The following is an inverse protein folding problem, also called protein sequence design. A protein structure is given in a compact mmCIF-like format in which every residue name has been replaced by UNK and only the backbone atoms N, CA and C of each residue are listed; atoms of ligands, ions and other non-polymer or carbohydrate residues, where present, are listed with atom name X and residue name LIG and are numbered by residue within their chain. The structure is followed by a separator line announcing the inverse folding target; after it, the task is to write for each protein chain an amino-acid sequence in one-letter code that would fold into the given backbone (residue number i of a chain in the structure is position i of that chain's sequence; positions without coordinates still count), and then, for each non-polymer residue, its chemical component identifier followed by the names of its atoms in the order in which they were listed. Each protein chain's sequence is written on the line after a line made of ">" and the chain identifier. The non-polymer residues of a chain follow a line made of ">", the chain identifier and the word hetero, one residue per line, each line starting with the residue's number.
data_IF_152613903160
#
_entry.id   IF_152613903160
#
_cell.length_a   1.000
_cell.length_b   1.000
_cell.length_c   1.000
_cell.angle_alpha   90.00
_cell.angle_beta   90.00
_cell.angle_gamma   90.00
#
_symmetry.space_group_name_H-M   'P 1'
#
loop_
_entity.id
_entity.type
_entity.pdbx_description
1 polymer ?
#
# COMPACT_ATOMS: atom_id res chain seq x y z
N UNK A 1 14.46 -13.19 -1.68
CA UNK A 1 12.88 -12.60 -2.08
C UNK A 1 12.22 -12.85 -1.36
N UNK A 2 12.19 -13.68 -0.16
CA UNK A 2 11.68 -13.52 1.15
C UNK A 2 11.55 -12.26 2.15
N UNK A 3 12.66 -11.29 1.81
CA UNK A 3 12.77 -10.46 2.71
C UNK A 3 12.19 -9.09 2.12
N UNK A 4 12.25 -8.90 0.87
CA UNK A 4 11.03 -8.13 -0.18
C UNK A 4 9.78 -8.02 0.69
N UNK A 5 9.13 -9.12 0.72
CA UNK A 5 7.79 -9.29 1.32
C UNK A 5 7.58 -8.93 2.76
N UNK A 6 8.52 -9.58 3.65
CA UNK A 6 8.35 -8.59 4.68
C UNK A 6 8.50 -7.49 4.97
N UNK A 7 9.55 -6.76 4.13
CA UNK A 7 9.73 -5.50 4.46
C UNK A 7 8.39 -4.74 3.80
N UNK A 8 7.70 -4.92 2.53
CA UNK A 8 6.13 -4.72 2.62
C UNK A 8 5.09 -4.86 3.22
N UNK A 9 5.09 -5.96 3.90
CA UNK A 9 3.86 -6.20 4.56
C UNK A 9 3.76 -5.23 5.86
N UNK A 10 4.50 -4.68 6.90
CA UNK A 10 4.39 -3.32 7.67
C UNK A 10 3.62 -2.04 6.92
N UNK A 11 4.24 -2.03 5.45
CA UNK A 11 3.71 -0.73 5.41
C UNK A 11 2.08 -0.69 4.55
N UNK A 12 2.02 -2.05 3.87
CA UNK A 12 0.72 -3.08 3.58
C UNK A 12 -0.82 -1.96 4.53
N UNK A 13 -0.48 -2.85 6.08
CA UNK A 13 -1.03 -2.25 7.06
C UNK A 13 -0.37 -0.85 7.38
N UNK A 14 0.11 0.06 7.09
CA UNK A 14 0.31 1.42 7.85
C UNK A 14 -0.48 2.46 6.95
N UNK A 15 -0.80 1.78 5.28
CA UNK A 15 -1.87 2.83 4.43
C UNK A 15 -3.23 2.52 4.54
N UNK A 16 -3.50 1.00 5.24
CA UNK A 16 -4.78 1.18 5.36
C UNK A 16 -5.26 1.07 6.93
N UNK A 17 -4.43 1.67 7.71
CA UNK A 17 -5.26 2.28 9.47
C UNK A 17 -5.63 3.42 9.37
N UNK A 18 -7.13 3.33 8.95
CA UNK A 18 -7.93 4.16 10.11
C UNK A 18 -8.23 3.50 10.99
N UNK A 19 -7.91 4.18 12.20
CA UNK A 19 -8.72 4.17 13.34
C UNK A 19 -9.62 5.50 13.37
N UNK A 20 -11.35 4.73 13.05
CA UNK A 20 -12.14 6.22 13.65
C UNK A 20 -12.30 5.98 15.10
N UNK A 21 -12.09 6.89 15.45
CA UNK A 21 -12.40 7.76 17.18
C UNK A 21 -13.35 6.32 17.72
N UNK A 22 -13.63 5.60 18.61
CA UNK A 22 -13.72 4.87 19.24
C UNK A 22 -15.34 5.09 20.18
N UNK A 23 -16.02 6.02 19.30
CA UNK A 23 -17.24 6.16 19.21
C UNK A 23 -17.78 5.51 18.16
N UNK A 24 -17.59 4.85 16.96
CA UNK A 24 -17.76 4.24 15.87
C UNK A 24 -17.57 3.03 15.60
N UNK A 25 -16.95 2.46 16.82
CA UNK A 25 -16.60 0.64 16.49
C UNK A 25 -16.25 -0.10 15.19
N UNK A 26 -16.12 0.78 14.18
CA UNK A 26 -15.52 0.06 13.01
C UNK A 26 -13.95 -0.82 13.32
N UNK A 27 -14.27 -2.22 12.78
CA UNK A 27 -12.88 -3.26 13.06
C UNK A 27 -11.51 -2.45 11.90
N UNK A 28 -10.51 -2.40 12.07
CA UNK A 28 -9.19 -2.08 11.77
C UNK A 28 -9.00 -3.06 10.54
N UNK A 29 -8.97 -2.21 9.30
CA UNK A 29 -8.72 -3.17 8.21
C UNK A 29 -7.20 -3.53 8.35
N UNK A 30 -7.61 -5.52 8.31
CA UNK A 30 -6.80 -6.19 8.29
C UNK A 30 -6.23 -6.75 7.20
N UNK A 31 -6.49 -6.66 5.65
CA UNK A 31 -6.07 -6.94 4.47
C UNK A 31 -5.49 -7.76 4.50
N UNK A 32 -3.89 -8.28 5.07
CA UNK A 32 -2.88 -9.05 4.68
C UNK A 32 -3.00 -10.01 5.74
N UNK A 33 -4.08 -10.01 6.83
CA UNK A 33 -3.45 -10.57 7.83
C UNK A 33 -4.14 -12.22 7.69
N UNK A 34 -5.44 -12.21 6.77
CA UNK A 34 -6.34 -12.85 6.44
C UNK A 34 -5.60 -13.87 5.05
N UNK A 35 -4.73 -13.31 4.16
CA UNK A 35 -3.80 -13.96 3.22
C UNK A 35 -2.87 -14.52 4.39
N UNK A 36 -1.93 -14.01 4.76
CA UNK A 36 -0.82 -14.48 5.44
C UNK A 36 -1.51 -15.55 6.52
N UNK A 37 -2.11 -16.16 7.03
CA UNK A 37 -2.83 -16.92 7.87
C UNK A 37 -3.02 -17.85 7.06
N UNK A 38 -3.18 -17.93 5.63
CA UNK A 38 -3.93 -18.67 4.25
C UNK A 38 -2.41 -19.26 3.65
N UNK A 39 -1.65 -17.96 3.62
CA UNK A 39 -0.02 -18.85 2.80
C UNK A 39 0.20 -19.31 3.87
N UNK A 40 0.60 -19.19 5.46
CA UNK A 40 0.58 -19.85 6.13
C UNK A 40 0.11 -21.01 6.32
N UNK A 41 -0.74 -21.80 6.20
CA UNK A 41 -1.39 -22.94 6.16
C UNK A 41 -1.45 -23.74 4.79
N UNK A 42 -1.24 -23.17 4.06
CA UNK A 42 -0.95 -23.53 2.34
C UNK A 42 0.63 -24.14 2.40
N UNK A 43 1.63 -23.28 3.04
CA UNK A 43 2.91 -23.64 3.01
C UNK A 43 3.26 -24.85 4.12
N UNK A 44 2.41 -24.54 5.27
CA UNK A 44 2.35 -25.68 5.79
C UNK A 44 1.76 -27.63 5.99
N UNK A 45 0.99 -27.50 4.53
CA UNK A 45 -0.01 -28.32 3.56
C UNK A 45 1.30 -28.73 2.62
N UNK A 46 1.78 -27.78 2.10
CA UNK A 46 2.93 -28.12 0.87
C UNK A 46 4.28 -28.72 2.06
N UNK A 47 4.63 -28.38 2.92
CA UNK A 47 5.87 -29.19 3.59
C UNK A 47 5.25 -30.27 4.18
N UNK A 48 4.00 -30.78 4.48
CA UNK A 48 3.44 -31.73 4.71
C UNK A 48 3.29 -32.97 3.58
N UNK A 49 3.41 -32.74 2.03
CA UNK A 49 3.03 -32.78 1.02
C UNK A 49 4.35 -33.50 0.25
N UNK A 50 5.67 -32.47 0.72
CA UNK A 50 6.96 -32.33 -0.17
C UNK A 50 7.68 -33.19 1.00
N UNK A 51 8.54 -34.48 0.80
CA UNK A 51 8.49 -35.61 0.25
C UNK A 51 7.60 -36.79 0.82
N UNK A 52 6.84 -37.36 -0.83
CA UNK A 52 6.42 -39.06 0.11
C UNK A 52 7.73 -39.80 -0.33
N UNK A 53 8.90 -39.80 -0.33
CA UNK A 53 9.55 -40.62 -0.65
C UNK A 53 9.82 -41.54 0.44
N UNK A 54 9.73 -41.40 1.84
CA UNK A 54 9.75 -42.43 3.05
C UNK A 54 8.81 -43.46 3.27
N UNK A 55 7.96 -43.30 1.99
CA UNK A 55 6.74 -44.48 2.07
C UNK A 55 6.49 -44.93 0.32
N UNK A 56 7.39 -44.74 -0.46
CA UNK A 56 7.05 -45.86 -1.58
C UNK A 56 7.03 -47.41 -1.67
N UNK A 57 5.64 -47.34 -1.93
CA UNK A 57 5.18 -48.73 -2.48
C UNK A 57 4.82 -48.78 -3.48
N UNK A 58 5.49 -49.53 -4.68
CA UNK A 58 5.36 -49.48 -5.70
C UNK A 58 3.97 -49.97 -6.40
N UNK A 59 3.45 -49.33 -6.75
CA UNK A 59 2.32 -49.62 -7.83
C UNK A 59 1.86 -48.76 -9.11
N UNK A 60 1.31 -49.43 -9.50
CA UNK A 60 1.01 -49.42 -11.42
C UNK A 60 1.86 -48.27 -11.98
N UNK A 61 2.76 -48.79 -12.65
CA UNK A 61 3.41 -48.38 -13.67
C UNK A 61 3.74 -47.07 -14.32
N UNK A 62 4.38 -45.97 -13.26
CA UNK A 62 5.20 -45.21 -13.48
C UNK A 62 4.88 -43.89 -14.74
N UNK A 63 3.48 -43.44 -14.49
CA UNK A 63 2.43 -42.84 -15.80
C UNK A 63 1.87 -41.29 -14.78
N UNK A 64 1.86 -41.39 -13.68
CA UNK A 64 1.33 -40.35 -13.01
C UNK A 64 1.69 -39.99 -11.45
N UNK A 65 2.97 -38.96 -10.68
CA UNK A 65 2.85 -39.33 -9.19
C UNK A 65 3.21 -37.90 -8.66
N UNK A 66 3.24 -36.94 -9.78
CA UNK A 66 3.29 -35.90 -8.77
C UNK A 66 1.96 -34.34 -9.59
N UNK A 67 1.46 -34.03 -8.98
CA UNK A 67 0.16 -33.29 -8.86
C UNK A 67 -0.48 -32.62 -7.59
N UNK A 68 0.69 -31.59 -7.16
CA UNK A 68 -0.16 -30.85 -6.02
C UNK A 68 -0.38 -29.38 -6.37
N UNK A 69 -1.72 -29.34 -6.38
CA UNK A 69 -2.27 -28.45 -6.73
C UNK A 69 -2.04 -26.88 -5.72
N UNK A 70 -1.84 -27.59 -4.45
CA UNK A 70 -0.98 -26.16 -3.35
C UNK A 70 -0.32 -25.81 -4.24
N UNK A 71 1.00 -26.05 -4.89
CA UNK A 71 1.79 -25.45 -5.44
C UNK A 71 1.17 -23.98 -6.10
N UNK A 72 0.03 -23.68 -6.87
CA UNK A 72 -0.73 -22.54 -7.57
C UNK A 72 -1.41 -22.17 -6.89
N UNK A 73 -1.91 -22.56 -5.56
CA UNK A 73 -2.74 -21.52 -4.29
C UNK A 73 -2.25 -20.60 -3.89
N UNK A 74 -0.60 -20.80 -3.31
CA UNK A 74 0.13 -19.94 -2.46
C UNK A 74 0.99 -19.06 -3.23
N UNK A 75 1.41 -19.13 -4.87
CA UNK A 75 1.70 -17.78 -5.28
C UNK A 75 0.38 -16.94 -5.79
N UNK A 76 -0.73 -17.46 -6.08
CA UNK A 76 -2.08 -16.47 -6.45
C UNK A 76 -2.27 -15.47 -5.22
N UNK A 77 -2.47 -16.05 -4.11
CA UNK A 77 -2.51 -15.01 -3.26
C UNK A 77 -1.52 -13.91 -3.26
N UNK A 78 -0.29 -14.52 -3.26
CA UNK A 78 0.82 -13.81 -3.44
C UNK A 78 0.47 -12.56 -4.84
N UNK A 79 0.07 -12.99 -5.73
CA UNK A 79 0.31 -12.08 -7.20
C UNK A 79 -0.59 -11.12 -6.58
N UNK A 80 -2.12 -11.43 -6.05
CA UNK A 80 -2.84 -10.41 -5.56
C UNK A 80 -2.62 -9.24 -4.60
N UNK A 81 -1.77 -9.98 -3.90
CA UNK A 81 -0.60 -9.01 -2.50
C UNK A 81 0.53 -8.19 -3.06
N UNK A 82 0.91 -8.68 -3.82
CA UNK A 82 1.91 -7.75 -4.92
C UNK A 82 1.13 -6.82 -5.93
N UNK A 83 0.10 -6.88 -6.34
CA UNK A 83 -0.59 -5.83 -7.44
C UNK A 83 -0.74 -4.57 -6.02
N UNK A 84 -1.59 -5.35 -4.87
CA UNK A 84 -2.45 -4.21 -4.26
C UNK A 84 -1.05 -3.35 -3.62
N UNK A 85 0.02 -4.27 -3.27
CA UNK A 85 1.21 -2.95 -2.87
C UNK A 85 1.56 -2.15 -3.78
N UNK A 86 1.67 -2.81 -5.31
CA UNK A 86 1.90 -1.33 -6.29
C UNK A 86 1.32 -1.17 -6.21
N UNK A 87 -0.18 -0.82 -5.93
CA UNK A 87 -1.01 0.44 -6.20
C UNK A 87 -0.80 1.43 -5.09
N UNK A 88 -0.68 0.71 -3.58
CA UNK A 88 -0.45 1.41 -2.53
C UNK A 88 1.10 2.15 -2.81
N UNK A 89 2.16 2.38 -3.48
CA UNK A 89 3.11 2.91 -3.38
C UNK A 89 2.80 3.64 -4.37
N UNK A 90 2.37 3.18 -5.58
CA UNK A 90 1.73 4.38 -6.76
C UNK A 90 0.81 5.54 -5.46
N UNK A 91 0.19 5.20 -5.06
CA UNK A 91 -0.65 6.17 -3.99
C UNK A 91 0.19 6.97 -3.04
N UNK A 92 1.54 6.41 -2.43
CA UNK A 92 2.60 6.82 -1.79
C UNK A 92 2.96 7.91 -2.56
N UNK A 93 3.87 7.60 -3.92
CA UNK A 93 4.45 8.28 -4.84
C UNK A 93 3.64 9.88 -4.94
N UNK A 94 2.13 9.98 -5.54
CA UNK A 94 1.55 11.11 -5.72
C UNK A 94 1.18 11.90 -4.26
N UNK A 95 1.06 10.49 -3.28
CA UNK A 95 0.73 11.98 -2.16
C UNK A 95 2.66 12.75 -1.64
N UNK A 96 3.62 12.01 -1.77
CA UNK A 96 4.42 12.19 -1.84
C UNK A 96 5.28 13.62 -2.76
N UNK A 97 4.43 13.39 -3.71
CA UNK A 97 4.69 14.97 -5.27
C UNK A 97 3.65 16.04 -4.41
N UNK A 98 2.36 15.65 -3.59
CA UNK A 98 1.38 16.32 -3.71
C UNK A 98 1.56 17.41 -2.09
N UNK A 99 2.48 16.14 -1.38
CA UNK A 99 3.18 16.91 -0.07
C UNK A 99 3.86 17.93 -0.03
N UNK A 100 5.34 17.50 -1.07
CA UNK A 100 6.56 18.23 -1.24
C UNK A 100 5.59 19.90 -1.95
N UNK A 101 4.56 19.65 -2.75
CA UNK A 101 3.87 21.28 -2.91
C UNK A 101 3.39 21.88 -2.02
N UNK A 102 2.24 20.94 -0.92
CA UNK A 102 1.95 21.89 -0.11
C UNK A 102 3.12 22.37 0.59
N UNK A 103 3.82 21.52 1.18
CA UNK A 103 5.10 22.07 1.99
C UNK A 103 6.08 23.10 1.23
N UNK A 104 5.87 23.68 0.13
CA UNK A 104 6.45 24.40 -0.58
C UNK A 104 5.86 25.89 -0.26
N UNK A 105 4.20 25.11 -0.83
CA UNK A 105 3.52 26.64 -0.88
C UNK A 105 3.28 27.08 0.80
N UNK A 106 3.13 26.04 2.16
CA UNK A 106 2.72 26.65 3.00
C UNK A 106 4.31 27.56 3.50
N UNK A 107 5.15 26.65 3.38
CA UNK A 107 6.71 27.68 3.86
C UNK A 107 6.73 28.58 2.84
N UNK A 108 6.41 29.04 1.84
CA UNK A 108 6.47 30.30 0.65
C UNK A 108 5.69 31.62 2.15
N UNK A 109 4.51 30.84 2.16
CA UNK A 109 3.44 31.49 2.94
C UNK A 109 3.68 32.01 4.25
N UNK A 110 4.20 31.44 5.12
CA UNK A 110 4.29 31.29 6.27
C UNK A 110 5.78 32.15 6.62
N UNK A 111 6.77 31.85 6.00
CA UNK A 111 8.41 31.78 6.22
C UNK A 111 9.20 33.24 5.53
N UNK A 112 8.23 32.96 3.93
CA UNK A 112 9.05 34.13 2.98
C UNK A 112 9.19 35.51 3.43
N UNK A 113 9.09 36.03 4.81
CA UNK A 113 9.66 37.19 5.22
C UNK A 113 10.83 37.13 5.80
N UNK A 114 10.86 35.87 6.73
CA UNK A 114 12.05 35.65 7.37
C UNK A 114 13.35 34.96 6.94
N UNK A 115 12.70 34.11 5.92
CA UNK A 115 14.00 33.25 5.40
C UNK A 115 13.46 32.83 3.99
N UNK A 116 14.55 32.40 3.30
CA UNK A 116 14.55 31.07 1.83
C UNK A 116 14.23 30.07 1.86
N UNK A 117 12.05 29.88 1.57
CA UNK A 117 11.58 29.47 1.61
C UNK A 117 12.12 28.28 0.87
N UNK A 118 12.59 28.75 -0.03
CA UNK A 118 12.74 27.43 -1.55
C UNK A 118 14.43 26.59 -1.28
N UNK A 119 15.52 27.74 -0.65
CA UNK A 119 16.66 27.28 -1.06
C UNK A 119 17.16 27.00 0.57
N UNK A 120 16.70 27.16 1.36
CA UNK A 120 17.08 27.11 2.85
C UNK A 120 16.00 26.21 3.54
N UNK A 121 14.44 26.41 3.22
CA UNK A 121 13.59 25.91 4.43
C UNK A 121 13.26 24.35 3.75
N UNK A 122 12.66 24.46 2.56
CA UNK A 122 12.30 23.38 2.02
C UNK A 122 13.48 21.69 2.15
N UNK A 123 14.54 21.91 1.89
CA UNK A 123 15.24 20.64 1.89
C UNK A 123 15.85 20.19 3.34
N UNK A 124 15.07 21.37 4.21
CA UNK A 124 15.68 20.28 5.71
C UNK A 124 13.91 20.26 6.26
N UNK A 125 12.81 20.99 5.83
CA UNK A 125 11.74 20.71 6.52
C UNK A 125 11.41 19.20 5.65
N UNK A 126 10.93 19.31 4.59
CA UNK A 126 10.82 17.97 3.40
C UNK A 126 10.74 16.70 4.30
N UNK A 127 12.65 16.72 4.31
CA UNK A 127 12.86 15.18 4.61
C UNK A 127 12.78 15.07 6.05
N UNK A 128 12.35 16.14 7.39
CA UNK A 128 11.81 15.36 8.51
C UNK A 128 10.45 15.49 8.27
N UNK A 129 9.73 16.23 7.77
CA UNK A 129 8.59 15.71 7.22
C UNK A 129 7.97 13.93 6.61
N UNK A 130 9.24 13.45 5.90
CA UNK A 130 9.06 12.29 5.28
C UNK A 130 9.46 11.16 6.02
N UNK A 131 10.88 11.42 7.16
CA UNK A 131 10.96 10.67 7.91
C UNK A 131 10.00 10.28 9.02
N UNK A 132 9.26 11.55 9.50
CA UNK A 132 7.80 11.37 10.31
C UNK A 132 6.82 10.31 9.60
N UNK A 133 6.50 10.57 8.40
CA UNK A 133 5.37 9.30 7.46
C UNK A 133 6.15 7.90 8.01
N UNK A 134 7.17 7.71 7.50
CA UNK A 134 8.20 6.49 7.33
C UNK A 134 7.49 5.91 9.22
N UNK A 135 7.53 6.44 10.33
CA UNK A 135 6.82 6.13 11.55
C UNK A 135 5.98 5.93 12.51
N UNK A 136 4.78 7.07 11.26
CA UNK A 136 3.91 7.20 11.84
C UNK A 136 2.42 6.50 10.75
N UNK A 137 3.08 5.20 10.48
CA UNK A 137 2.12 4.42 9.75
C UNK A 137 0.88 4.02 10.70
N UNK A 138 1.10 4.11 12.19
CA UNK A 138 -0.14 3.27 12.83
C UNK A 138 -1.32 4.41 13.18
N UNK A 139 -1.09 5.58 13.11
CA UNK A 139 -1.70 6.42 13.39
C UNK A 139 -2.37 6.73 12.47
N UNK A 140 -4.12 7.50 13.00
CA UNK A 140 -5.38 7.64 12.01
C UNK A 140 -4.74 9.03 11.16
N UNK A 141 -5.44 9.04 9.63
CA UNK A 141 -5.13 9.87 9.10
C UNK A 141 -4.92 11.64 9.15
N UNK A 142 -5.68 11.71 9.81
CA UNK A 142 -5.56 13.55 10.88
C UNK A 142 -4.51 13.51 11.93
N UNK A 143 -4.71 12.79 12.87
CA UNK A 143 -3.56 12.38 14.05
C UNK A 143 -2.00 12.32 13.01
N UNK A 144 -1.96 11.70 12.13
CA UNK A 144 -0.69 11.03 11.69
C UNK A 144 -0.14 12.30 10.77
N UNK A 145 -0.62 12.79 10.19
CA UNK A 145 -0.75 14.20 9.60
C UNK A 145 -0.31 15.20 10.71
N UNK A 146 -0.83 15.25 11.72
CA UNK A 146 -0.37 16.44 13.25
C UNK A 146 1.05 16.21 13.51
N UNK A 147 1.20 14.76 13.75
CA UNK A 147 2.42 14.11 13.68
C UNK A 147 3.67 14.83 12.69
N UNK A 148 3.27 14.38 11.15
CA UNK A 148 4.13 15.18 10.39
C UNK A 148 4.48 16.46 10.72
N UNK A 149 3.35 17.59 10.39
CA UNK A 149 3.89 18.76 10.34
C UNK A 149 4.05 19.26 11.64
N UNK A 150 4.79 18.46 12.61
CA UNK A 150 5.16 18.84 14.05
C UNK A 150 6.27 18.67 13.95
N UNK A 151 6.98 17.69 13.21
CA UNK A 151 8.15 17.03 13.04
C UNK A 151 8.89 18.10 12.36
N UNK A 152 8.05 19.46 11.54
CA UNK A 152 9.08 20.59 11.11
C UNK A 152 9.07 21.60 12.20
N UNK A 153 9.15 21.84 13.00
CA UNK A 153 9.02 22.69 14.20
C UNK A 153 10.52 22.17 14.87
N UNK A 154 11.21 21.25 14.62
CA UNK A 154 12.66 21.69 15.58
C UNK A 154 13.56 22.29 14.11
N UNK A 155 13.14 21.73 12.89
CA UNK A 155 13.99 22.09 11.78
C UNK A 155 13.93 23.45 11.51
N UNK A 156 12.36 24.24 12.10
CA UNK A 156 12.30 25.29 11.61
C UNK A 156 12.81 26.39 12.39
N UNK A 157 12.96 26.14 13.80
CA UNK A 157 13.27 26.92 14.87
C UNK A 157 14.76 26.67 14.60
N UNK A 158 15.64 26.09 14.51
CA UNK A 158 17.25 25.56 14.24
C UNK A 158 17.22 26.10 12.82
N UNK A 159 16.51 26.56 11.97
CA UNK A 159 16.96 27.27 10.62
C UNK A 159 16.74 28.71 10.93
N UNK A 160 16.04 29.36 12.06
CA UNK A 160 15.90 30.64 11.92
C UNK A 160 16.40 31.09 13.63
N UNK A 161 17.50 30.43 14.19
CA UNK A 161 17.42 30.85 15.94
C UNK A 161 18.78 32.01 15.24
N UNK A 162 18.99 32.61 14.28
CA UNK A 162 19.59 33.56 13.99
C UNK A 162 18.99 34.82 14.04
N UNK A 163 17.33 34.76 13.70
CA UNK A 163 16.63 35.45 13.28
C UNK A 163 15.34 35.84 14.61
N UNK A 164 14.09 37.19 14.72
CA UNK A 164 13.01 36.51 15.03
C UNK A 164 12.02 35.66 14.35
N UNK A 165 12.60 34.50 15.63
CA UNK A 165 11.46 33.63 15.70
C UNK A 165 9.99 33.24 15.13
N UNK A 166 9.24 33.40 14.24
CA UNK A 166 7.85 33.54 14.28
C UNK A 166 7.29 32.25 15.05
N UNK A 167 7.04 32.18 16.47
CA UNK A 167 6.30 31.04 16.84
C UNK A 167 4.84 31.16 15.90
N UNK A 168 3.68 32.13 15.56
CA UNK A 168 2.91 32.17 15.04
C UNK A 168 2.61 31.52 13.88
N UNK A 169 3.94 31.93 13.47
CA UNK A 169 4.05 31.12 11.98
C UNK A 169 4.01 30.06 11.59
N UNK A 170 5.05 29.26 12.91
CA UNK A 170 5.47 28.01 12.78
C UNK A 170 3.80 26.99 12.98
N UNK A 171 2.87 27.71 14.28
CA UNK A 171 1.98 27.34 14.17
C UNK A 171 0.86 27.32 13.17
N UNK A 172 0.91 28.39 12.70
CA UNK A 172 0.24 28.63 11.44
C UNK A 172 0.82 27.48 10.43
N UNK A 173 1.57 27.26 9.80
CA UNK A 173 2.20 26.06 8.86
C UNK A 173 1.88 24.90 9.34
N UNK A 174 2.02 24.79 10.39
CA UNK A 174 1.56 23.42 11.34
C UNK A 174 0.39 22.87 10.89
N UNK A 175 -0.29 23.68 11.30
CA UNK A 175 -2.26 23.80 11.07
C UNK A 175 -2.64 23.32 9.67
N UNK A 176 -1.69 24.31 8.55
CA UNK A 176 -2.40 24.27 7.31
C UNK A 176 -1.55 23.18 7.12
N UNK A 177 -0.73 23.03 7.09
CA UNK A 177 0.25 21.56 5.95
C UNK A 177 -0.26 20.56 6.81
N UNK A 178 -0.73 19.97 7.67
CA UNK A 178 -1.27 18.97 8.47
C UNK A 178 -3.12 19.12 7.92
N UNK A 179 -3.81 19.92 7.72
CA UNK A 179 -4.91 20.07 7.45
C UNK A 179 -4.68 19.49 5.86
N UNK A 180 -3.71 20.43 5.18
CA UNK A 180 -4.41 20.36 3.25
C UNK A 180 -3.22 18.69 3.21
N UNK A 181 -2.60 18.33 4.02
CA UNK A 181 -1.93 16.70 4.14
C UNK A 181 -2.96 15.93 4.02
N UNK A 182 -3.99 15.97 5.03
CA UNK A 182 -4.82 15.11 5.34
C UNK A 182 -5.97 14.96 4.41
N UNK A 183 -6.31 16.08 3.75
CA UNK A 183 -7.19 16.27 2.89
C UNK A 183 -6.69 15.81 1.46
N UNK A 184 -5.63 15.62 0.97
CA UNK A 184 -4.86 15.48 0.22
C UNK A 184 -4.79 13.47 -0.38
N UNK A 185 -4.70 13.24 1.19
CA UNK A 185 -4.24 11.93 1.62
C UNK A 185 -5.63 11.29 1.39
N UNK A 186 -6.79 11.10 1.73
CA UNK A 186 -7.73 11.56 2.16
C UNK A 186 -8.82 11.25 0.46
N UNK A 187 -8.57 12.73 -0.56
CA UNK A 187 -9.00 12.46 -1.74
C UNK A 187 -7.96 11.19 -2.32
N UNK A 188 -6.90 11.48 -2.29
CA UNK A 188 -5.94 9.55 -3.08
C UNK A 188 -6.31 8.99 -2.95
N UNK A 189 -6.78 8.15 -1.46
CA UNK A 189 -7.49 7.36 -1.22
C UNK A 189 -8.90 6.54 -1.76
N UNK A 190 -9.90 7.80 -1.87
CA UNK A 190 -11.19 8.08 -2.80
C UNK A 190 -10.79 7.35 -4.14
N UNK A 191 -9.83 8.13 -4.64
CA UNK A 191 -9.83 8.37 -6.32
C UNK A 191 -9.17 7.02 -6.36
N UNK A 192 -8.18 6.42 -5.97
CA UNK A 192 -7.69 4.94 -6.36
C UNK A 192 -8.71 4.22 -6.26
N UNK A 193 -8.95 4.06 -4.82
CA UNK A 193 -10.60 3.21 -4.79
C UNK A 193 -11.71 2.89 -5.79
N UNK A 194 -12.21 3.94 -5.89
CA UNK A 194 -13.19 4.67 -7.05
C UNK A 194 -12.66 3.96 -8.74
N UNK A 195 -11.69 3.89 -8.77
CA UNK A 195 -10.63 3.73 -10.56
C UNK A 195 -10.76 4.90 -10.96
N UNK A 196 -10.48 6.39 -10.52
CA UNK A 196 -10.22 7.81 -10.92
C UNK A 196 -8.73 7.61 -11.48
N UNK A 197 -7.74 7.34 -11.11
CA UNK A 197 -6.83 6.47 -11.49
C UNK A 197 -6.06 5.61 -12.34
N UNK A 198 -7.19 5.16 -12.93
CA UNK A 198 -7.33 3.87 -14.13
C UNK A 198 -7.48 2.69 -13.44
N UNK A 199 -7.46 1.82 -14.15
CA UNK A 199 -7.48 0.43 -13.63
C UNK A 199 -6.24 -0.29 -12.98
N UNK A 200 -5.07 0.26 -13.84
CA UNK A 200 -3.71 -0.72 -13.55
C UNK A 200 -3.12 1.11 -12.86
N UNK A 201 -3.20 1.33 -11.72
CA UNK A 201 -2.65 2.56 -11.51
C UNK A 201 -1.13 2.91 -11.49
N UNK A 202 -0.78 1.70 -10.71
CA UNK A 202 0.95 1.25 -10.87
C UNK A 202 1.85 1.27 -11.81
N UNK A 203 1.32 1.43 -13.15
CA UNK A 203 1.89 0.52 -14.04
C UNK A 203 2.79 0.87 -14.38
N UNK A 204 3.18 2.11 -14.48
CA UNK A 204 4.01 2.92 -14.72
C UNK A 204 5.46 2.64 -13.49
N UNK A 205 4.96 2.53 -12.56
CA UNK A 205 6.46 1.94 -11.23
C UNK A 205 6.70 0.59 -11.77
N UNK A 206 6.47 -0.07 -12.82
CA UNK A 206 6.72 -1.16 -13.15
C UNK A 206 7.75 -1.15 -14.63
N UNK A 207 8.51 -1.90 -14.93
CA UNK A 207 9.41 -2.17 -16.06
C UNK A 207 9.01 -3.47 -16.57
N UNK A 208 9.92 -4.34 -16.55
CA UNK A 208 9.55 -5.99 -17.30
C UNK A 208 8.22 -6.57 -16.84
N UNK A 209 8.18 -6.31 -15.23
CA UNK A 209 6.86 -6.89 -14.21
C UNK A 209 5.53 -6.40 -15.10
N UNK A 210 5.60 -5.50 -15.90
CA UNK A 210 4.53 -4.76 -16.01
C UNK A 210 3.23 -4.91 -16.59
N UNK A 211 3.48 -6.43 -17.48
CA UNK A 211 2.34 -7.22 -18.48
C UNK A 211 1.58 -7.77 -17.09
N UNK A 212 2.40 -8.67 -16.45
CA UNK A 212 2.07 -9.31 -15.32
C UNK A 212 0.94 -8.63 -14.45
N UNK A 213 1.71 -7.24 -13.82
CA UNK A 213 0.33 -6.51 -12.96
C UNK A 213 -0.62 -6.23 -13.94
N UNK A 214 -0.71 -5.54 -15.40
CA UNK A 214 -1.64 -5.01 -16.43
C UNK A 214 -2.80 -6.45 -16.78
N UNK A 215 -2.29 -7.63 -16.73
CA UNK A 215 -3.49 -8.73 -16.75
C UNK A 215 -3.95 -8.87 -15.65
N UNK A 216 -3.41 -8.85 -14.41
CA UNK A 216 -4.50 -9.45 -13.29
C UNK A 216 -5.23 -7.54 -13.09
N UNK A 217 -4.77 -6.18 -13.51
CA UNK A 217 -5.83 -5.44 -12.95
C UNK A 217 -6.61 -5.08 -14.15
N UNK A 218 -6.20 -5.38 -15.57
CA UNK A 218 -6.78 -4.74 -17.02
C UNK A 218 -8.09 -5.94 -17.36
N UNK A 219 -7.26 -7.08 -17.39
CA UNK A 219 -7.91 -8.55 -18.05
C UNK A 219 -8.70 -8.91 -17.04
N UNK A 220 -8.37 -9.30 -15.44
CA UNK A 220 -9.00 -10.07 -14.76
C UNK A 220 -9.94 -8.95 -14.16
N UNK A 221 -9.66 -7.59 -14.02
CA UNK A 221 -10.89 -6.74 -13.40
C UNK A 221 -10.59 -6.69 -12.29
N UNK A 222 -9.13 -7.31 -11.41
CA UNK A 222 -9.17 -7.39 -10.14
C UNK A 222 -8.47 -6.06 -9.53
N UNK A 223 -9.05 -5.86 -8.83
CA UNK A 223 -9.32 -3.69 -8.37
C UNK A 223 -8.68 -3.81 -7.17
N UNK A 224 -8.07 -2.80 -6.91
CA UNK A 224 -7.42 -2.70 -4.94
C UNK A 224 -8.50 -3.06 -4.26
N UNK A 225 -8.12 -3.21 -3.59
CA UNK A 225 -8.82 -3.54 -2.18
C UNK A 225 -9.37 -2.44 -1.03
N UNK A 226 -10.29 -2.08 -0.23
CA UNK A 226 -10.70 -1.25 0.29
C UNK A 226 -11.68 -0.05 0.40
N UNK A 227 -12.33 -0.30 -0.86
CA UNK A 227 -13.91 0.48 -1.34
C UNK A 227 -14.77 0.21 -0.32
N UNK A 228 -15.03 -1.33 0.53
CA UNK A 228 -15.82 -1.32 1.53
C UNK A 228 -15.42 -0.99 2.84
N UNK A 229 -14.42 -0.69 3.02
CA UNK A 229 -13.74 -0.29 4.61
C UNK A 229 -14.00 0.58 5.00
N UNK A 230 -13.79 1.85 3.44
CA UNK A 230 -13.81 3.53 3.18
C UNK A 230 -15.18 3.50 3.35
N UNK A 231 -16.40 2.81 3.14
CA UNK A 231 -17.35 3.20 3.11
C UNK A 231 -18.05 2.50 4.70
N UNK A 232 -16.97 2.29 5.27
CA UNK A 232 -17.79 1.63 6.64
C UNK A 232 -19.08 1.31 6.36
N UNK A 233 -19.33 -0.41 5.56
CA UNK A 233 -20.01 -1.35 5.69
C UNK A 233 -21.23 -0.68 5.15
N UNK A 234 -22.02 -0.05 4.66
CA UNK A 234 -23.09 0.63 5.01
C UNK A 234 -24.29 -0.48 4.53
N UNK A 235 -24.16 -1.53 3.91
CA UNK A 235 -24.67 -3.20 3.26
C UNK A 235 -24.64 -4.00 4.56
N UNK A 236 -23.74 -3.82 5.65
CA UNK A 236 -23.10 -4.77 6.19
C UNK A 236 -21.51 -5.59 5.17
N UNK A 237 -20.78 -6.31 6.50
CA UNK A 237 -19.32 -6.73 5.42
C UNK A 237 -19.71 -7.99 4.47
N UNK A 238 -18.70 -7.67 2.99
CA UNK A 238 -18.55 -8.05 1.90
C UNK A 238 -20.03 -8.17 1.18
N UNK A 239 -20.94 -7.52 1.12
CA UNK A 239 -21.75 -7.04 0.34
C UNK A 239 -21.82 -6.28 -0.78
N UNK A 240 -20.74 -5.14 -0.77
CA UNK A 240 -20.96 -3.70 -1.89
C UNK A 240 -19.74 -3.95 -2.52
N UNK A 241 -18.39 -4.78 -2.31
CA UNK A 241 -17.61 -5.19 -3.03
C UNK A 241 -16.94 -6.33 -2.94
N UNK A 242 -16.74 -7.61 -4.11
CA UNK A 242 -16.09 -8.37 -4.34
C UNK A 242 -15.14 -8.85 -2.98
N UNK A 243 -15.31 -10.46 -2.40
CA UNK A 243 -14.66 -10.54 -1.25
C UNK A 243 -12.74 -10.61 -1.61
N UNK A 244 -12.31 -10.83 -0.88
CA UNK A 244 -10.91 -11.38 -1.07
C UNK A 244 -11.05 -12.34 -1.71
N UNK A 245 -11.35 -13.58 -0.89
CA UNK A 245 -11.58 -14.66 -1.97
C UNK A 245 -11.50 -14.80 -3.38
N UNK A 246 -12.99 -13.95 -3.55
CA UNK A 246 -13.22 -14.23 -5.20
C UNK A 246 -12.18 -13.45 -5.94
N UNK A 247 -11.49 -12.48 -5.44
CA UNK A 247 -10.40 -11.77 -6.49
C UNK A 247 -9.21 -12.47 -6.79
N UNK A 248 -8.56 -13.41 -5.21
CA UNK A 248 -7.56 -14.60 -5.84
C UNK A 248 -8.30 -15.83 -6.93
N UNK A 249 -9.58 -15.99 -6.13
CA UNK A 249 -10.55 -17.07 -7.09
C UNK A 249 -10.28 -16.66 -8.43
N UNK A 250 -10.15 -15.56 -9.06
CA UNK A 250 -10.41 -15.21 -10.36
C UNK A 250 -8.66 -15.46 -10.53
N UNK A 251 -8.02 -14.81 -10.37
CA UNK A 251 -6.30 -15.07 -10.46
C UNK A 251 -6.03 -16.72 -10.25
N UNK A 252 -6.30 -17.54 -9.74
CA UNK A 252 -6.20 -18.59 -9.31
C UNK A 252 -6.44 -19.50 -10.18
N UNK A 253 -8.22 -19.08 -11.30
CA UNK A 253 -8.59 -19.75 -12.10
C UNK A 253 -7.67 -19.47 -13.67
N UNK A 254 -7.49 -17.93 -13.54
CA UNK A 254 -6.74 -17.69 -15.23
C UNK A 254 -5.19 -18.41 -14.30
N UNK A 255 -4.85 -18.69 -13.54
CA UNK A 255 -3.23 -19.96 -13.39
C UNK A 255 -3.42 -21.14 -14.58
N UNK A 256 -4.36 -22.21 -13.96
CA UNK A 256 -4.85 -22.93 -14.01
C UNK A 256 -5.17 -23.23 -15.23
N UNK A 257 -5.74 -22.50 -15.94
CA UNK A 257 -6.48 -22.42 -17.45
C UNK A 257 -5.56 -21.73 -18.30
N UNK A 258 -4.14 -21.51 -18.03
CA UNK A 258 -2.76 -21.29 -19.08
C UNK A 258 -3.16 -20.05 -19.26
N UNK A 259 -3.42 -19.15 -19.20
CA UNK A 259 -4.20 -17.59 -19.70
C UNK A 259 -3.07 -17.11 -18.85
N UNK A 260 -1.79 -17.08 -17.73
CA UNK A 260 -1.00 -16.49 -17.05
C UNK A 260 0.44 -16.86 -18.01
N UNK A 261 0.28 -18.05 -18.60
CA UNK A 261 1.64 -18.71 -19.16
C UNK A 261 2.12 -17.67 -20.21
N UNK A 262 1.47 -17.15 -21.12
CA UNK A 262 1.74 -16.46 -22.59
C UNK A 262 2.05 -14.72 -21.78
N UNK A 263 1.48 -14.87 -20.59
CA UNK A 263 1.99 -13.29 -20.10
C UNK A 263 3.69 -13.43 -19.34
N UNK A 264 3.64 -14.22 -18.71
CA UNK A 264 4.94 -14.55 -18.37
C UNK A 264 6.12 -14.95 -19.17
N UNK A 265 5.58 -15.94 -20.15
CA UNK A 265 6.50 -15.99 -21.60
C UNK A 265 7.46 -14.82 -21.88
N UNK A 266 6.37 -14.04 -22.09
CA UNK A 266 6.35 -12.81 -22.98
C UNK A 266 7.43 -11.82 -21.75
N UNK A 267 7.80 -12.12 -20.71
CA UNK A 267 8.59 -11.14 -19.68
C UNK A 267 10.49 -11.64 -19.89
N UNK A 268 10.47 -12.92 -20.86
CA UNK A 268 11.51 -13.14 -20.65
C UNK A 268 12.06 -13.51 -22.52
N UNK A 269 11.41 -12.88 -23.31
CA UNK A 269 11.46 -12.83 -24.96
C UNK A 269 12.33 -11.32 -24.60
#
# INVERSE_FOLDING_TARGET
>A
MSAAIVLTLPHVQEMNGERQTLESGAPRSELAKGLDIATAAYTAELGYLAPVSTHIQSAEMHNQAVNSLALISAPATHLYLLCQAIDLRAMQADFDAGLQRIVREELATHFSAYADAEGLLLPRVLPAMRAALDTTGTMDASDRMTAVAAAAAPVLLDALAGSSCPLDAIAGFRSSAASRATTLLQTLRTEYLEGKRGRAPGAHLLKRTRPVYEFVRNKLGVRMHGAENAGLFPNGLGMDAPSIGENVSKIYEAIRDGEVQSVVVGLFA
#
